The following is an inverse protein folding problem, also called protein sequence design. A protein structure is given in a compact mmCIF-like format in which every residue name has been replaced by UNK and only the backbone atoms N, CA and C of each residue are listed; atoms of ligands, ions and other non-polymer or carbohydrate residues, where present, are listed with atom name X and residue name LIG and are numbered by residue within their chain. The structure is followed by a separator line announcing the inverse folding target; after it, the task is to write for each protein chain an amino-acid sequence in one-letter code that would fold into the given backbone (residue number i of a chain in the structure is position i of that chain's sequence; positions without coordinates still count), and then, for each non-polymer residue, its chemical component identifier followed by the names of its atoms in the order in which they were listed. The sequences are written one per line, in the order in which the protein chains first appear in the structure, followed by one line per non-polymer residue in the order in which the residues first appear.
data_IF_042175178792
#
_entry.id   IF_042175178792
#
_cell.length_a   1.000
_cell.length_b   1.000
_cell.length_c   1.000
_cell.angle_alpha   90.00
_cell.angle_beta   90.00
_cell.angle_gamma   90.00
#
_symmetry.space_group_name_H-M   'P 1'
#
loop_
_entity.id
_entity.type
_entity.pdbx_description
1 polymer ?
#
# COMPACT_ATOMS: atom_id res chain seq x y z
N UNK A 1 21.81 -19.93 0.87
CA UNK A 1 22.19 -18.48 0.70
C UNK A 1 22.64 -17.90 -0.66
N UNK A 2 21.57 -17.85 -1.38
CA UNK A 2 22.03 -17.53 -2.90
C UNK A 2 21.96 -15.89 -2.78
N UNK A 3 23.65 -15.18 -2.38
CA UNK A 3 24.18 -14.06 -1.82
C UNK A 3 23.30 -12.89 -3.29
N UNK A 4 22.86 -13.32 -4.01
CA UNK A 4 21.51 -12.73 -4.78
C UNK A 4 20.45 -12.12 -3.94
N UNK A 5 19.91 -12.94 -3.41
CA UNK A 5 18.65 -12.75 -2.59
C UNK A 5 18.68 -12.39 -1.10
N UNK A 6 19.78 -12.85 -0.41
CA UNK A 6 20.12 -11.48 0.70
C UNK A 6 19.96 -10.16 0.25
N UNK A 7 20.82 -10.19 -1.24
CA UNK A 7 21.04 -8.54 -1.38
C UNK A 7 19.48 -7.75 -1.46
N UNK A 8 19.02 -8.63 -2.39
CA UNK A 8 17.73 -7.98 -2.94
C UNK A 8 16.51 -8.11 -1.36
N UNK A 9 16.57 -8.92 -0.40
CA UNK A 9 15.95 -8.67 0.62
C UNK A 9 16.01 -7.46 1.53
N UNK A 10 17.35 -7.54 1.77
CA UNK A 10 18.17 -6.27 2.39
C UNK A 10 17.78 -5.03 2.05
N UNK A 11 17.47 -4.81 1.04
CA UNK A 11 17.18 -3.74 -0.09
C UNK A 11 15.84 -3.53 0.39
N UNK A 12 15.15 -4.80 0.17
CA UNK A 12 13.49 -4.25 0.24
C UNK A 12 13.03 -4.02 1.46
N UNK A 13 13.98 -4.57 2.79
CA UNK A 13 13.92 -4.36 4.26
C UNK A 13 13.98 -2.75 4.06
N UNK A 14 15.04 -2.44 4.06
CA UNK A 14 15.56 -0.77 3.95
C UNK A 14 14.27 0.16 3.23
N UNK A 15 14.25 -0.28 1.80
CA UNK A 15 12.97 0.48 1.60
C UNK A 15 11.47 0.57 2.25
N UNK A 16 11.26 -0.53 2.86
CA UNK A 16 10.27 -0.70 3.93
C UNK A 16 10.23 0.49 4.75
N UNK A 17 11.49 0.08 5.44
CA UNK A 17 11.89 1.07 6.32
C UNK A 17 12.25 2.42 6.01
N UNK A 18 11.86 2.75 5.08
CA UNK A 18 12.19 4.30 4.55
C UNK A 18 10.88 4.61 3.96
N UNK A 19 10.00 3.92 3.64
CA UNK A 19 8.51 4.17 3.30
C UNK A 19 7.62 4.91 4.53
N UNK A 20 8.15 3.58 5.85
CA UNK A 20 7.52 3.86 6.82
C UNK A 20 8.06 4.88 8.02
N UNK A 21 9.29 5.38 7.48
CA UNK A 21 9.79 6.79 8.15
C UNK A 21 9.06 8.33 7.84
N UNK A 22 8.64 7.50 6.00
CA UNK A 22 8.60 8.52 5.27
C UNK A 22 6.75 8.88 5.73
N UNK A 23 5.82 7.87 6.30
CA UNK A 23 4.72 7.96 6.44
C UNK A 23 4.29 8.34 7.42
N UNK A 24 5.53 8.27 8.49
CA UNK A 24 5.30 8.50 10.01
C UNK A 24 5.77 10.45 9.56
N UNK A 25 6.33 10.80 9.30
CA UNK A 25 6.64 12.19 8.90
C UNK A 25 5.34 12.74 8.15
N UNK A 26 4.74 12.36 7.48
CA UNK A 26 3.79 12.72 7.06
C UNK A 26 2.64 12.86 7.62
N UNK A 27 1.99 12.06 8.38
CA UNK A 27 1.33 12.00 9.65
C UNK A 27 1.47 12.65 10.76
N UNK A 28 2.41 13.19 11.13
CA UNK A 28 3.33 14.18 12.14
C UNK A 28 3.06 15.56 11.51
N UNK A 29 2.97 15.81 10.09
CA UNK A 29 2.73 16.88 9.56
C UNK A 29 1.13 17.17 9.54
N UNK A 30 0.09 16.39 9.27
CA UNK A 30 -1.24 16.37 9.41
C UNK A 30 -1.57 16.40 10.93
N UNK A 31 -1.29 15.84 11.92
CA UNK A 31 -1.55 15.79 13.00
C UNK A 31 -0.92 17.07 13.77
N UNK A 32 -0.13 17.78 13.08
CA UNK A 32 0.45 18.90 13.77
C UNK A 32 -0.67 20.39 13.15
N UNK A 33 -1.01 19.94 12.37
CA UNK A 33 -2.13 20.88 11.62
C UNK A 33 -3.48 21.15 12.90
N UNK A 34 -3.76 19.75 13.08
CA UNK A 34 -5.21 19.32 13.78
C UNK A 34 -5.51 19.70 15.06
N UNK A 35 -3.80 19.13 15.33
CA UNK A 35 -3.79 19.23 17.40
C UNK A 35 -2.19 19.66 17.57
N UNK A 36 -2.89 21.24 18.47
CA UNK A 36 -1.86 21.79 18.86
C UNK A 36 -0.70 21.26 19.85
N UNK A 37 -1.60 20.20 20.84
CA UNK A 37 0.46 19.79 21.61
C UNK A 37 0.67 18.76 20.79
N UNK A 38 0.57 18.11 19.45
CA UNK A 38 0.98 17.55 18.25
C UNK A 38 2.02 18.96 17.80
N UNK A 39 2.01 20.16 17.53
CA UNK A 39 2.19 21.30 17.10
C UNK A 39 3.51 21.45 17.93
N UNK A 40 3.40 21.72 19.21
CA UNK A 40 4.15 22.39 19.93
C UNK A 40 5.39 20.95 20.20
N UNK A 41 5.34 19.64 20.03
CA UNK A 41 5.85 18.27 19.91
C UNK A 41 6.89 18.64 18.96
N UNK A 42 6.22 18.53 17.65
CA UNK A 42 6.67 18.91 16.41
C UNK A 42 7.59 20.42 15.88
N UNK A 43 7.63 21.36 17.20
CA UNK A 43 8.41 22.19 16.57
C UNK A 43 10.54 22.46 17.25
N UNK A 44 10.18 21.09 17.68
CA UNK A 44 11.46 20.09 17.53
C UNK A 44 12.15 19.79 17.14
N UNK A 45 13.23 19.80 15.82
CA UNK A 45 13.29 19.62 15.04
C UNK A 45 14.01 17.63 15.35
N UNK A 46 14.34 17.59 16.76
CA UNK A 46 14.60 16.48 16.43
C UNK A 46 13.58 15.29 16.58
N UNK A 47 12.13 16.05 16.66
CA UNK A 47 10.77 14.84 16.66
C UNK A 47 10.52 15.46 15.16
N UNK A 48 10.50 15.50 14.92
CA UNK A 48 10.37 15.91 13.50
C UNK A 48 10.86 15.20 12.67
N UNK A 49 12.30 14.94 12.59
CA UNK A 49 12.98 14.58 11.73
C UNK A 49 13.64 13.26 12.57
N UNK A 50 14.35 13.11 13.99
CA UNK A 50 14.44 11.77 14.49
C UNK A 50 13.59 11.21 14.17
N UNK A 51 12.54 11.18 14.87
CA UNK A 51 11.47 10.40 15.34
C UNK A 51 11.27 9.79 13.90
N UNK A 52 10.56 9.67 12.93
CA UNK A 52 10.72 9.17 11.34
C UNK A 52 11.90 8.17 11.42
N UNK A 53 12.70 8.70 11.08
CA UNK A 53 14.13 8.00 10.65
C UNK A 53 14.48 7.00 11.56
N UNK A 54 14.45 6.91 13.02
CA UNK A 54 14.55 6.31 14.33
C UNK A 54 13.18 5.05 14.33
N UNK A 55 12.26 5.42 13.93
CA UNK A 55 11.10 4.17 13.98
C UNK A 55 11.45 3.41 12.56
N UNK A 56 11.88 4.08 11.54
CA UNK A 56 11.99 3.67 9.72
C UNK A 56 13.31 2.56 10.20
N UNK A 57 14.14 3.25 10.98
CA UNK A 57 15.45 2.43 11.27
C UNK A 57 15.32 1.05 12.44
N UNK A 58 14.52 1.06 13.44
CA UNK A 58 14.19 0.27 14.34
C UNK A 58 13.22 -0.82 13.68
N UNK A 59 12.36 0.13 12.82
CA UNK A 59 11.42 -1.64 11.64
C UNK A 59 12.63 -2.44 10.81
N UNK A 60 13.60 -1.43 9.86
CA UNK A 60 14.41 -2.32 9.31
C UNK A 60 15.43 -3.22 10.33
N UNK A 61 15.58 -2.91 11.37
CA UNK A 61 16.38 -3.53 12.41
C UNK A 61 15.91 -4.97 12.82
N UNK A 62 14.41 -4.74 13.16
CA UNK A 62 13.32 -5.70 13.50
C UNK A 62 13.18 -6.72 12.77
N UNK A 63 13.26 -6.51 11.30
CA UNK A 63 13.25 -7.06 9.93
C UNK A 63 14.26 -8.20 9.92
N UNK A 64 15.55 -7.24 9.63
CA UNK A 64 16.66 -7.89 9.28
C UNK A 64 17.45 -9.18 10.04
N UNK A 65 16.92 -8.82 11.75
CA UNK A 65 17.74 -9.52 12.41
C UNK A 65 16.74 -10.77 12.83
N UNK A 66 15.73 -10.19 12.32
CA UNK A 66 14.69 -12.23 12.60
C UNK A 66 14.56 -12.74 11.79
N UNK A 67 15.28 -14.28 12.28
CA UNK A 67 15.95 -15.10 11.24
C UNK A 67 14.65 -15.88 10.74
N UNK A 68 13.31 -16.06 11.12
CA UNK A 68 11.66 -16.72 10.39
C UNK A 68 11.60 -15.15 9.38
N UNK A 69 11.58 -13.97 9.45
CA UNK A 69 11.10 -13.30 8.32
C UNK A 69 12.52 -13.23 7.41
N UNK A 70 13.39 -13.50 7.61
CA UNK A 70 14.95 -13.48 6.72
C UNK A 70 14.34 -14.91 5.51
N UNK A 71 13.94 -16.24 6.47
CA UNK A 71 13.24 -17.57 5.87
C UNK A 71 12.60 -17.18 4.79
N UNK A 72 11.09 -16.64 5.20
CA UNK A 72 10.25 -16.43 4.69
C UNK A 72 10.56 -15.63 3.09
N UNK A 73 11.13 -14.44 3.57
CA UNK A 73 11.46 -13.75 2.10
C UNK A 73 12.55 -14.13 1.52
N UNK A 74 13.20 -14.73 1.58
CA UNK A 74 13.79 -15.55 0.82
C UNK A 74 13.21 -16.86 -0.47
N UNK A 75 11.65 -17.05 0.29
CA UNK A 75 11.38 -18.08 -0.27
C UNK A 75 10.11 -17.48 -1.24
N UNK A 76 9.92 -16.01 -0.60
CA UNK A 76 8.91 -14.98 -1.52
C UNK A 76 9.96 -14.30 -2.83
N UNK A 77 11.06 -14.28 -2.51
CA UNK A 77 11.95 -13.79 -3.62
C UNK A 77 12.10 -15.01 -4.65
N UNK A 78 12.35 -16.34 -4.29
CA UNK A 78 12.15 -17.49 -4.62
C UNK A 78 11.05 -17.80 -5.77
N UNK A 79 9.90 -17.65 -5.49
CA UNK A 79 8.53 -17.82 -6.05
C UNK A 79 8.25 -16.56 -7.03
N UNK A 80 8.54 -15.21 -6.30
CA UNK A 80 8.68 -14.17 -7.81
C UNK A 80 9.20 -14.57 -8.86
N UNK A 81 10.36 -15.64 -8.63
CA UNK A 81 11.60 -15.37 -10.05
C UNK A 81 11.23 -16.65 -10.63
N UNK A 82 9.80 -17.40 -10.46
CA UNK A 82 9.19 -18.51 -10.87
C UNK A 82 7.74 -17.62 -11.98
N UNK A 83 7.74 -16.14 -11.27
CA UNK A 83 6.28 -15.65 -12.07
C UNK A 83 7.12 -15.57 -13.62
N UNK A 84 5.95 -15.60 -14.17
CA UNK A 84 6.31 -15.39 -15.38
C UNK A 84 5.15 -14.42 -15.97
N UNK A 85 5.75 -13.31 -16.76
CA UNK A 85 4.89 -12.52 -17.05
C UNK A 85 3.87 -12.15 -18.37
N UNK A 86 2.55 -12.11 -18.60
CA UNK A 86 1.65 -12.29 -19.66
C UNK A 86 2.18 -11.25 -20.61
N UNK A 87 2.37 -11.89 -21.74
CA UNK A 87 2.10 -11.45 -22.64
C UNK A 87 1.46 -10.11 -23.68
N UNK A 88 1.47 -9.19 -24.39
CA UNK A 88 0.88 -8.11 -24.78
C UNK A 88 -0.44 -8.20 -24.77
N UNK A 89 -0.53 -9.78 -25.85
CA UNK A 89 -1.70 -10.37 -26.21
C UNK A 89 -2.78 -10.64 -25.15
N UNK A 90 -2.33 -11.86 -24.14
CA UNK A 90 -3.18 -12.40 -23.17
C UNK A 90 -3.24 -10.69 -22.43
N UNK A 91 -2.42 -10.01 -21.83
CA UNK A 91 -2.55 -8.83 -21.61
C UNK A 91 -4.10 -7.46 -21.65
N UNK A 92 -4.00 -7.76 -22.93
CA UNK A 92 -5.15 -6.92 -23.83
C UNK A 92 -6.45 -7.98 -23.70
N UNK A 93 -6.66 -9.05 -23.60
CA UNK A 93 -7.73 -10.24 -24.12
C UNK A 93 -7.99 -9.86 -22.46
N UNK A 94 -7.25 -10.26 -21.19
CA UNK A 94 -8.04 -10.14 -19.79
C UNK A 94 -8.77 -8.67 -19.91
N UNK A 95 -7.83 -7.23 -20.03
CA UNK A 95 -8.41 -5.59 -19.88
C UNK A 95 -9.63 -5.75 -20.90
N UNK A 96 -9.65 -6.58 -22.22
CA UNK A 96 -11.33 -5.92 -22.49
C UNK A 96 -12.12 -7.08 -21.64
N UNK A 97 -11.87 -8.21 -21.40
CA UNK A 97 -12.66 -8.96 -20.24
C UNK A 97 -12.97 -8.27 -19.48
N UNK A 98 -12.03 -7.69 -18.48
CA UNK A 98 -12.87 -6.93 -17.50
C UNK A 98 -13.52 -5.64 -18.05
N UNK A 99 -13.06 -4.93 -19.04
CA UNK A 99 -14.11 -3.97 -19.35
C UNK A 99 -15.61 -4.13 -19.45
N UNK A 100 -15.58 -5.57 -20.31
CA UNK A 100 -16.94 -6.13 -20.54
C UNK A 100 -17.38 -6.37 -19.35
N UNK A 101 -17.19 -6.70 -18.33
CA UNK A 101 -17.97 -7.22 -17.14
C UNK A 101 -18.18 -6.14 -16.17
N UNK A 102 -16.75 -4.97 -16.53
CA UNK A 102 -17.83 -3.80 -15.35
C UNK A 102 -18.76 -2.88 -16.33
N UNK A 103 -19.00 -2.70 -17.44
CA UNK A 103 -19.71 -2.22 -18.46
C UNK A 103 -20.88 -2.90 -17.96
N UNK A 104 -21.56 -4.12 -17.63
CA UNK A 104 -22.80 -5.41 -17.43
C UNK A 104 -22.80 -4.58 -16.38
N UNK A 105 -22.20 -4.68 -15.07
CA UNK A 105 -22.43 -4.34 -14.01
C UNK A 105 -22.63 -2.95 -13.68
N UNK A 106 -22.05 -1.87 -14.52
CA UNK A 106 -22.58 -0.53 -14.34
C UNK A 106 -23.92 -0.41 -14.59
N UNK A 107 -24.12 -1.48 -15.89
CA UNK A 107 -25.62 -0.78 -16.43
C UNK A 107 -26.59 -1.56 -15.34
N UNK A 108 -26.42 -2.80 -14.90
CA UNK A 108 -27.67 -3.17 -13.73
C UNK A 108 -27.43 -2.45 -13.03
N UNK A 109 -26.35 -1.83 -12.37
CA UNK A 109 -26.32 -0.86 -11.17
C UNK A 109 -27.14 0.37 -11.12
N UNK A 110 -26.37 1.22 -12.45
CA UNK A 110 -27.41 2.20 -12.85
C UNK A 110 -28.77 1.94 -13.26
N UNK A 111 -29.45 0.84 -13.44
CA UNK A 111 -30.94 0.67 -13.69
C UNK A 111 -31.62 0.66 -12.83
N UNK A 112 -30.98 -0.47 -11.51
CA UNK A 112 -31.39 -0.58 -10.57
C UNK A 112 -31.16 1.48 -9.37
N UNK A 113 -30.90 1.81 -9.68
CA UNK A 113 -30.52 3.29 -8.61
C UNK A 113 -31.55 3.81 -9.52
N UNK A 114 -31.88 4.19 -10.91
CA UNK A 114 -32.75 4.82 -11.31
C UNK A 114 -34.47 4.16 -11.22
N UNK A 115 -34.56 2.79 -11.32
CA UNK A 115 -36.31 2.08 -10.54
C UNK A 115 -36.21 2.61 -8.76
N UNK A 116 -34.83 2.70 -8.34
CA UNK A 116 -35.60 2.74 -6.77
C UNK A 116 -35.44 4.40 -6.33
N UNK A 117 -35.20 5.19 -7.55
CA UNK A 117 -35.34 6.48 -7.33
C UNK A 117 -36.57 6.92 -7.91
N UNK A 118 -37.33 6.48 -9.47
CA UNK A 118 -38.45 6.67 -9.29
C UNK A 118 -39.45 5.97 -8.38
N UNK A 119 -39.34 5.16 -7.65
CA UNK A 119 -40.50 4.67 -6.67
C UNK A 119 -40.48 5.44 -5.54
N UNK A 120 -39.35 5.82 -4.83
CA UNK A 120 -39.27 7.14 -4.10
C UNK A 120 -40.14 8.14 -4.34
N UNK A 121 -39.91 8.82 -5.39
CA UNK A 121 -40.41 9.56 -6.26
C UNK A 121 -41.98 9.97 -6.55
N UNK A 122 -42.47 8.29 -6.69
CA UNK A 122 -43.91 7.71 -6.58
C UNK A 122 -43.95 7.74 -5.20
N UNK A 123 -43.58 7.22 -3.81
CA UNK A 123 -43.79 7.30 -2.49
C UNK A 123 -44.40 8.70 -2.26
N UNK A 124 -43.23 10.07 -2.47
CA UNK A 124 -43.01 10.94 -1.85
C UNK A 124 -44.00 11.83 -3.00
N UNK A 125 -45.09 11.22 -3.18
CA UNK A 125 -46.31 12.57 -4.21
C UNK A 125 -47.46 11.87 -3.62
#
# INVERSE_FOLDING_TARGET
MEKANSKILTLSFALAGALLGLTVHLLIKAFSGAFGVVARAADSDLVRHGLPVAVGFVLFAALQFNPRVMAWGEEVVSEIRKVVWPSRKDTTAMTIVCVVMVLISSVIISSFDLISGFFINFLMK
#
